data_IF_625829848349
#
_entry.id   IF_625829848349
#
_cell.length_a   1.000
_cell.length_b   1.000
_cell.length_c   1.000
_cell.angle_alpha   90.00
_cell.angle_beta   90.00
_cell.angle_gamma   90.00
#
_symmetry.space_group_name_H-M   'P 1'
#
loop_
_entity.id
_entity.type
_entity.pdbx_description
1 polymer ?
#
# COMPACT_ATOMS: atom_id res chain seq x y z
N UNK A 1 66.14 -17.71 -29.47
CA UNK A 1 66.59 -16.97 -28.14
C UNK A 1 65.33 -17.16 -27.54
N UNK A 2 65.87 -17.16 -25.92
CA UNK A 2 65.44 -18.15 -24.92
C UNK A 2 64.23 -16.80 -24.14
N UNK A 3 63.15 -17.76 -24.06
CA UNK A 3 62.16 -17.42 -23.06
C UNK A 3 62.37 -17.61 -21.38
N UNK A 4 63.07 -16.33 -20.48
CA UNK A 4 63.28 -16.70 -19.31
C UNK A 4 63.82 -15.33 -19.06
N UNK A 5 62.51 -14.14 -18.90
CA UNK A 5 63.59 -12.96 -17.74
C UNK A 5 62.42 -12.16 -17.91
N UNK A 6 61.37 -12.83 -17.34
CA UNK A 6 59.88 -11.70 -17.04
C UNK A 6 58.97 -12.40 -15.49
N UNK A 7 59.85 -12.38 -14.75
CA UNK A 7 59.01 -12.84 -13.31
C UNK A 7 60.02 -12.57 -12.52
N UNK A 8 60.18 -11.92 -11.94
CA UNK A 8 60.89 -10.98 -10.66
C UNK A 8 60.50 -9.59 -10.74
N UNK A 9 59.27 -8.80 -10.28
CA UNK A 9 59.19 -7.77 -9.22
C UNK A 9 57.55 -8.26 -8.79
N UNK A 10 57.35 -8.63 -8.09
CA UNK A 10 56.47 -8.81 -7.70
C UNK A 10 56.76 -7.72 -6.40
N UNK A 11 56.51 -6.63 -5.97
CA UNK A 11 56.52 -5.60 -5.21
C UNK A 11 55.01 -5.84 -4.25
N UNK A 12 55.95 -5.98 -2.81
CA UNK A 12 54.88 -6.46 -1.94
C UNK A 12 54.24 -5.55 -1.30
N UNK A 13 52.50 -5.07 -2.24
CA UNK A 13 51.54 -4.31 -1.57
C UNK A 13 50.81 -4.67 -0.63
N UNK A 14 51.18 -4.58 0.71
CA UNK A 14 50.87 -5.17 2.13
C UNK A 14 49.08 -4.55 1.66
N UNK A 15 48.63 -5.69 1.52
CA UNK A 15 47.00 -5.56 1.43
C UNK A 15 46.57 -5.16 3.28
N UNK A 16 46.68 -3.99 3.57
CA UNK A 16 46.04 -3.18 4.81
C UNK A 16 44.49 -4.39 4.67
N UNK A 17 43.77 -5.04 5.83
CA UNK A 17 42.94 -5.20 5.70
C UNK A 17 41.76 -3.94 6.22
N UNK A 18 40.99 -3.35 5.00
CA UNK A 18 39.64 -2.90 4.75
C UNK A 18 38.86 -3.30 6.33
N UNK A 19 39.07 -3.52 6.77
CA UNK A 19 38.00 -3.62 8.17
C UNK A 19 36.95 -2.47 7.89
N UNK A 20 36.16 -2.95 7.44
CA UNK A 20 35.05 -1.85 7.17
C UNK A 20 34.19 -2.42 8.38
N UNK A 21 34.28 -1.07 9.72
CA UNK A 21 33.42 -0.77 10.45
C UNK A 21 31.93 -1.22 10.35
N UNK A 22 31.52 -2.78 10.22
CA UNK A 22 29.98 -2.69 10.26
C UNK A 22 29.89 -2.58 11.60
N UNK A 23 29.33 -1.32 11.92
CA UNK A 23 28.85 -1.07 12.84
C UNK A 23 27.33 -1.33 12.42
N UNK A 24 26.75 -1.99 13.01
CA UNK A 24 25.45 -2.61 12.64
C UNK A 24 24.35 -1.33 12.70
N UNK A 25 24.22 -1.43 11.17
CA UNK A 25 22.55 -0.15 11.00
C UNK A 25 22.03 -0.72 11.60
N UNK A 26 21.33 0.27 13.18
CA UNK A 26 20.20 0.09 13.85
C UNK A 26 19.39 0.29 12.72
N UNK A 27 18.68 -0.71 12.26
CA UNK A 27 17.09 -0.76 11.62
C UNK A 27 16.04 -0.27 12.41
N UNK A 28 15.69 0.97 12.17
CA UNK A 28 14.90 1.57 13.28
C UNK A 28 13.31 0.26 12.85
N UNK A 29 12.60 0.52 14.38
CA UNK A 29 11.59 -0.49 14.48
C UNK A 29 10.48 0.69 14.98
N UNK A 30 9.59 0.41 13.94
CA UNK A 30 8.03 0.96 14.20
C UNK A 30 7.30 -0.05 15.06
N UNK A 31 6.38 0.70 15.52
CA UNK A 31 5.33 0.59 16.57
C UNK A 31 3.90 0.18 16.10
N UNK A 32 3.76 -0.33 14.56
CA UNK A 32 2.26 0.02 13.72
C UNK A 32 2.07 -1.74 14.03
N UNK A 33 0.74 -2.29 14.25
CA UNK A 33 0.03 -3.37 14.84
C UNK A 33 -0.46 -3.47 13.28
N UNK A 34 -1.12 -2.66 12.61
CA UNK A 34 -1.97 -2.86 11.59
C UNK A 34 -1.89 -1.56 10.30
N UNK A 35 -1.80 -2.13 9.08
CA UNK A 35 -1.80 -1.20 7.80
C UNK A 35 -2.87 -1.46 7.62
N UNK A 36 -3.37 -0.25 6.82
CA UNK A 36 -4.60 0.06 6.15
C UNK A 36 -3.89 1.01 4.23
N UNK A 37 -4.25 0.14 3.49
CA UNK A 37 -3.58 0.69 2.61
C UNK A 37 -4.63 1.11 1.09
N UNK A 38 -4.94 2.78 1.64
CA UNK A 38 -5.94 3.24 0.36
C UNK A 38 -5.07 2.76 -0.82
N UNK A 39 -5.33 2.26 -1.57
CA UNK A 39 -4.85 2.46 -3.29
C UNK A 39 -6.18 3.42 -4.19
N UNK A 40 -5.38 4.23 -5.34
CA UNK A 40 -5.80 5.23 -5.76
C UNK A 40 -5.03 4.86 -6.97
N UNK A 41 -5.93 3.93 -7.49
CA UNK A 41 -5.47 3.16 -9.09
C UNK A 41 -5.86 4.26 -10.36
N UNK A 42 -4.97 4.64 -11.10
CA UNK A 42 -4.83 5.06 -12.15
C UNK A 42 -3.46 6.68 -12.56
N UNK A 43 -3.22 6.70 -10.96
CA UNK A 43 -2.22 7.77 -11.25
C UNK A 43 -2.59 8.82 -10.72
N UNK A 44 -2.38 8.74 -9.37
CA UNK A 44 -2.84 10.37 -8.45
C UNK A 44 -1.98 11.37 -8.93
N UNK A 45 -1.93 12.52 -9.61
CA UNK A 45 -1.20 14.39 -9.82
C UNK A 45 -0.88 14.63 -8.28
N UNK A 46 0.29 14.11 -8.03
CA UNK A 46 0.65 15.23 -7.24
C UNK A 46 0.38 16.45 -6.88
N UNK A 47 1.03 16.89 -8.31
CA UNK A 47 1.14 18.56 -8.60
C UNK A 47 -0.67 18.99 -7.99
N UNK A 48 -1.62 18.12 -8.24
CA UNK A 48 -2.97 18.35 -7.81
C UNK A 48 -3.55 18.30 -6.54
N UNK A 49 -2.68 17.60 -5.49
CA UNK A 49 -3.23 16.87 -4.67
C UNK A 49 -2.17 17.49 -3.32
N UNK A 50 -1.34 16.81 -2.94
CA UNK A 50 -0.55 16.75 -1.77
C UNK A 50 0.82 17.57 -2.30
N UNK A 51 1.37 18.03 -3.24
CA UNK A 51 2.59 18.69 -3.36
C UNK A 51 2.15 19.70 -5.00
N UNK A 52 0.69 20.59 -4.44
CA UNK A 52 0.46 21.75 -5.20
C UNK A 52 1.80 22.70 -5.44
N UNK A 53 1.83 23.37 -6.68
CA UNK A 53 3.06 24.49 -7.09
C UNK A 53 1.80 25.35 -7.81
N UNK A 54 2.96 26.48 -8.46
CA UNK A 54 2.43 27.67 -9.36
C UNK A 54 1.37 27.22 -9.72
N UNK A 55 -0.04 27.51 -9.99
CA UNK A 55 -1.12 27.52 -10.70
C UNK A 55 -0.88 27.44 -12.30
N UNK A 56 -1.32 26.53 -13.28
CA UNK A 56 -1.43 26.28 -14.75
C UNK A 56 -2.39 26.69 -15.20
N UNK A 57 -2.52 26.55 -16.46
CA UNK A 57 -3.78 26.86 -17.23
C UNK A 57 -3.97 25.81 -18.10
N UNK A 58 -4.93 25.06 -18.09
CA UNK A 58 -4.95 23.65 -19.36
C UNK A 58 -6.69 24.41 -20.29
N UNK A 59 -6.88 25.44 -20.24
CA UNK A 59 -8.07 25.76 -21.11
C UNK A 59 -8.00 26.29 -22.62
N UNK A 60 -6.72 27.03 -22.56
CA UNK A 60 -6.28 27.88 -23.36
C UNK A 60 -5.42 27.22 -24.67
N UNK A 61 -5.50 27.72 -25.62
CA UNK A 61 -4.51 27.07 -26.84
C UNK A 61 -3.14 27.01 -26.41
N UNK A 62 -2.90 27.68 -25.50
CA UNK A 62 -1.38 27.87 -25.01
C UNK A 62 -1.36 27.49 -23.52
N UNK A 63 -1.18 26.19 -23.79
CA UNK A 63 -1.43 25.25 -22.25
C UNK A 63 -0.13 26.02 -21.10
N UNK A 64 -0.07 26.11 -19.96
CA UNK A 64 0.89 27.10 -18.89
C UNK A 64 0.89 25.49 -17.78
N UNK A 65 1.94 24.94 -18.39
CA UNK A 65 2.27 23.92 -16.87
C UNK A 65 2.21 24.18 -15.66
N UNK A 66 1.67 23.77 -14.49
CA UNK A 66 0.83 23.98 -13.58
C UNK A 66 -0.12 23.18 -12.48
N UNK A 67 0.07 23.68 -11.27
CA UNK A 67 -1.40 22.29 -10.64
C UNK A 67 -2.55 23.25 -11.58
N UNK A 68 -3.65 22.61 -11.07
CA UNK A 68 -4.96 23.10 -11.89
C UNK A 68 -5.52 23.77 -10.26
N UNK A 69 -5.60 23.46 -9.27
CA UNK A 69 -6.33 23.80 -7.85
C UNK A 69 -5.01 24.94 -7.25
N UNK A 70 -5.50 25.47 -6.29
CA UNK A 70 -4.42 26.45 -5.40
C UNK A 70 -4.71 25.70 -4.11
N UNK A 71 -2.93 26.15 -3.77
CA UNK A 71 -2.72 25.73 -2.52
C UNK A 71 -3.28 26.35 -1.46
N UNK A 72 -3.54 25.30 -0.04
CA UNK A 72 -4.04 25.89 0.99
C UNK A 72 -2.73 25.16 2.50
N UNK A 73 -2.93 26.39 3.11
CA UNK A 73 -1.97 25.81 4.17
C UNK A 73 -2.50 24.94 5.44
N UNK A 74 -1.60 24.38 5.64
CA UNK A 74 -2.46 23.32 6.91
C UNK A 74 -1.60 23.11 8.44
N UNK A 75 -1.97 22.36 8.88
CA UNK A 75 -1.77 22.56 10.70
C UNK A 75 -0.15 22.52 10.70
N UNK A 76 0.66 21.95 9.81
CA UNK A 76 2.00 22.05 9.71
C UNK A 76 2.71 22.78 9.08
N UNK A 77 3.40 23.91 9.71
CA UNK A 77 3.91 25.36 9.28
C UNK A 77 4.77 25.06 7.82
N UNK A 78 4.36 25.55 6.76
CA UNK A 78 5.00 25.31 5.38
C UNK A 78 4.74 24.81 4.43
N UNK A 79 3.78 23.17 5.21
CA UNK A 79 3.52 22.32 4.55
C UNK A 79 1.89 23.12 3.80
N UNK A 80 1.93 22.46 2.33
CA UNK A 80 0.49 22.82 2.06
C UNK A 80 0.25 22.09 1.38
N UNK A 81 -1.00 21.96 0.96
CA UNK A 81 -1.69 20.89 -0.15
C UNK A 81 -2.82 21.34 -0.55
N UNK A 82 -3.36 20.99 -2.03
CA UNK A 82 -4.50 21.89 -2.47
C UNK A 82 -5.65 21.76 -1.66
N UNK A 83 -6.21 22.81 -2.14
CA UNK A 83 -7.77 23.30 -1.65
C UNK A 83 -8.90 22.14 -1.70
N UNK A 84 -8.85 21.47 -1.93
CA UNK A 84 -9.86 19.92 -2.15
C UNK A 84 -9.57 18.82 -1.54
N UNK A 85 -8.17 19.43 -0.41
CA UNK A 85 -7.83 18.78 0.60
C UNK A 85 -7.97 19.36 2.20
N UNK A 86 -8.70 19.96 2.53
CA UNK A 86 -9.30 20.70 3.15
C UNK A 86 -9.59 20.02 4.45
N UNK A 87 -9.95 19.10 4.96
CA UNK A 87 -10.12 18.56 6.12
C UNK A 87 -8.61 17.44 6.18
N UNK A 88 -7.95 17.43 5.23
CA UNK A 88 -6.84 16.28 5.38
C UNK A 88 -5.80 16.98 6.03
N UNK A 89 -5.65 18.48 5.42
CA UNK A 89 -4.85 20.08 5.60
C UNK A 89 -5.00 20.52 7.66
N UNK A 90 -6.56 19.70 8.06
CA UNK A 90 -6.82 19.82 9.61
C UNK A 90 -5.98 18.59 10.58
N UNK A 91 -5.25 18.18 9.43
CA UNK A 91 -5.04 16.66 10.63
C UNK A 91 -3.73 16.44 10.29
N UNK A 92 -2.59 17.41 9.53
CA UNK A 92 -1.51 17.19 8.99
C UNK A 92 -0.37 17.10 9.97
N UNK A 93 -0.34 16.70 10.95
CA UNK A 93 0.65 16.56 12.31
C UNK A 93 0.63 15.37 12.41
N UNK A 94 -0.71 14.78 11.59
CA UNK A 94 -0.37 12.78 12.19
C UNK A 94 -0.42 12.46 10.51
N UNK A 95 0.62 13.42 9.98
CA UNK A 95 0.28 13.00 8.30
C UNK A 95 2.05 13.15 8.24
N UNK A 96 2.95 12.45 6.84
CA UNK A 96 3.71 12.89 5.91
C UNK A 96 3.70 12.23 4.67
N UNK A 97 3.10 13.34 4.01
CA UNK A 97 4.01 13.13 2.16
C UNK A 97 4.99 13.09 2.05
N UNK A 98 4.87 11.80 1.65
CA UNK A 98 6.60 11.30 0.82
C UNK A 98 6.21 12.19 -0.51
N UNK A 99 6.78 13.32 -0.97
CA UNK A 99 6.79 14.20 -2.26
C UNK A 99 8.04 13.77 -3.05
N UNK A 100 8.97 12.60 -3.09
CA UNK A 100 9.79 12.44 -3.53
C UNK A 100 9.73 11.18 -4.45
N UNK A 101 8.69 10.17 -3.90
CA UNK A 101 8.98 8.45 -4.46
C UNK A 101 8.81 8.73 -5.86
N UNK A 102 9.81 7.64 -6.20
CA UNK A 102 10.29 7.23 -7.53
C UNK A 102 10.48 6.09 -8.00
N UNK A 103 10.51 5.46 -9.42
CA UNK A 103 10.79 4.56 -9.96
C UNK A 103 10.40 4.82 -11.72
N UNK A 104 10.71 3.69 -12.22
CA UNK A 104 11.49 4.22 -13.76
C UNK A 104 10.30 3.66 -14.58
N UNK A 105 9.04 2.96 -13.92
CA UNK A 105 8.29 2.35 -15.01
C UNK A 105 6.96 3.79 -14.96
N UNK A 106 6.70 4.12 -16.36
CA UNK A 106 5.87 5.69 -16.59
C UNK A 106 4.62 5.14 -17.78
N UNK A 107 4.72 3.90 -18.29
CA UNK A 107 3.91 3.91 -19.50
C UNK A 107 3.17 3.25 -19.37
N UNK A 108 2.76 2.44 -18.45
CA UNK A 108 1.39 1.08 -18.06
C UNK A 108 1.45 0.81 -17.15
N UNK A 109 0.20 0.85 -16.71
CA UNK A 109 -0.44 0.96 -15.44
C UNK A 109 -0.65 -0.64 -14.58
N UNK A 110 -0.38 -1.76 -15.18
CA UNK A 110 -0.10 -3.39 -14.71
C UNK A 110 0.77 -3.41 -13.97
N UNK A 111 2.31 -3.17 -14.89
CA UNK A 111 3.93 -2.88 -14.35
C UNK A 111 3.92 -1.89 -13.41
N UNK A 112 3.05 -0.74 -13.54
CA UNK A 112 3.66 0.42 -12.44
C UNK A 112 2.75 -0.03 -10.97
N UNK A 113 1.57 -0.60 -11.01
CA UNK A 113 1.16 -1.06 -10.04
C UNK A 113 1.96 -2.43 -10.01
N UNK A 114 2.39 -3.12 -10.44
CA UNK A 114 3.04 -4.38 -9.92
C UNK A 114 4.39 -4.45 -8.92
N UNK A 115 4.83 -2.81 -9.42
CA UNK A 115 6.01 -2.62 -9.05
C UNK A 115 5.53 -2.11 -7.27
N UNK A 116 4.94 -1.29 -7.45
CA UNK A 116 4.06 -0.66 -6.01
C UNK A 116 3.43 -1.68 -5.18
N UNK A 117 2.51 -2.72 -5.49
CA UNK A 117 2.43 -3.53 -4.56
C UNK A 117 3.72 -5.01 -4.20
N UNK A 118 4.63 -5.04 -5.29
CA UNK A 118 5.79 -6.29 -4.98
C UNK A 118 6.99 -5.46 -4.57
N UNK A 119 7.16 -4.43 -4.81
CA UNK A 119 8.93 -3.55 -4.44
C UNK A 119 9.96 -4.15 -5.53
N UNK A 120 9.27 -5.14 -6.65
CA UNK A 120 10.07 -5.52 -7.41
C UNK A 120 9.38 -5.39 -9.19
N UNK A 121 10.28 -5.44 -9.67
CA UNK A 121 10.29 -5.98 -11.21
C UNK A 121 9.42 -7.33 -11.46
N UNK A 122 8.72 -7.45 -12.28
CA UNK A 122 7.99 -8.83 -12.75
C UNK A 122 9.35 -9.53 -13.58
N UNK A 123 9.64 -10.50 -12.88
CA UNK A 123 10.82 -11.45 -13.02
C UNK A 123 10.34 -12.59 -13.69
N UNK A 124 10.91 -13.32 -15.00
CA UNK A 124 9.90 -14.53 -15.61
C UNK A 124 9.42 -15.96 -14.53
N UNK A 125 10.91 -15.93 -13.49
CA UNK A 125 10.72 -17.30 -12.68
C UNK A 125 10.73 -16.99 -11.31
N UNK A 126 9.62 -15.45 -10.83
CA UNK A 126 9.54 -15.85 -9.59
C UNK A 126 8.35 -14.93 -9.88
N UNK A 127 7.19 -15.18 -9.07
CA UNK A 127 5.79 -14.65 -8.73
C UNK A 127 6.03 -14.06 -7.13
N UNK A 128 6.47 -12.63 -7.40
CA UNK A 128 6.62 -11.80 -5.87
C UNK A 128 5.48 -11.61 -5.09
N UNK A 129 5.79 -11.88 -3.63
CA UNK A 129 4.30 -11.41 -2.73
C UNK A 129 3.72 -9.98 -2.66
N UNK A 130 3.05 -9.51 -2.46
CA UNK A 130 3.07 -8.49 -2.57
C UNK A 130 3.35 -7.56 -1.04
N UNK A 131 3.55 -6.59 -0.75
CA UNK A 131 3.79 -5.86 0.24
C UNK A 131 2.53 -6.21 1.82
N UNK A 132 1.53 -6.62 1.75
CA UNK A 132 0.45 -6.85 2.31
C UNK A 132 0.18 -8.79 2.81
N UNK A 133 1.03 -9.19 1.73
CA UNK A 133 1.18 -10.46 2.10
C UNK A 133 2.21 -10.74 2.82
N UNK A 134 3.60 -10.50 2.60
CA UNK A 134 4.85 -10.15 3.06
C UNK A 134 3.74 -9.44 4.68
N UNK A 135 3.33 -8.51 4.83
CA UNK A 135 2.99 -8.26 6.30
C UNK A 135 2.50 -9.25 7.50
N UNK A 136 1.41 -9.91 6.59
CA UNK A 136 0.80 -10.89 6.67
C UNK A 136 1.63 -12.55 6.95
N UNK A 137 2.05 -12.86 6.36
CA UNK A 137 3.21 -13.86 6.82
C UNK A 137 4.08 -13.62 8.03
N UNK A 138 4.54 -12.11 8.20
CA UNK A 138 5.69 -11.99 8.68
C UNK A 138 4.75 -11.46 10.23
N UNK A 139 3.48 -11.15 10.67
CA UNK A 139 2.86 -10.93 11.46
C UNK A 139 1.59 -11.70 12.37
N UNK A 140 0.74 -12.15 11.14
CA UNK A 140 -0.40 -13.17 11.30
C UNK A 140 -1.43 -11.92 11.60
N UNK A 141 -2.34 -12.34 11.67
CA UNK A 141 -3.71 -11.96 12.44
C UNK A 141 -3.91 -11.60 13.89
N UNK A 142 -4.29 -10.71 14.59
CA UNK A 142 -4.18 -10.91 16.24
C UNK A 142 -5.52 -11.34 16.62
N UNK A 143 -5.17 -12.54 17.63
CA UNK A 143 -6.54 -13.46 17.89
C UNK A 143 -7.00 -14.27 17.25
N UNK A 144 -6.24 -14.77 15.63
CA UNK A 144 -6.61 -15.86 15.52
C UNK A 144 -8.45 -16.15 14.73
N UNK A 145 -9.40 -14.98 14.86
CA UNK A 145 -10.69 -15.66 14.37
C UNK A 145 -10.72 -14.62 12.74
N UNK A 146 -9.58 -13.66 12.57
CA UNK A 146 -9.68 -13.00 11.45
C UNK A 146 -8.68 -12.97 10.72
N UNK A 147 -8.98 -12.83 9.08
CA UNK A 147 -7.88 -13.14 8.37
C UNK A 147 -6.57 -12.31 8.57
N UNK A 148 -5.43 -12.40 7.84
CA UNK A 148 -4.37 -11.10 8.55
C UNK A 148 -4.36 -10.40 7.12
N UNK A 149 -5.09 -10.65 6.30
CA UNK A 149 -5.29 -9.42 4.85
C UNK A 149 -6.84 -9.70 4.24
N UNK A 150 -7.19 -8.22 4.65
CA UNK A 150 -8.44 -8.56 3.64
C UNK A 150 -8.31 -7.05 2.58
N UNK A 151 -9.03 -7.46 1.59
CA UNK A 151 -8.64 -6.80 0.06
C UNK A 151 -10.15 -6.08 -0.01
N UNK A 152 -10.34 -4.81 0.40
CA UNK A 152 -12.07 -4.44 -0.29
C UNK A 152 -11.79 -3.71 -1.75
N UNK A 153 -11.81 -4.81 -2.70
CA UNK A 153 -11.74 -4.41 -3.60
C UNK A 153 -12.00 -5.55 -5.05
N UNK A 154 -11.86 -5.57 -6.07
CA UNK A 154 -11.46 -6.79 -7.42
C UNK A 154 -9.96 -7.88 -6.58
N UNK A 155 -10.20 -8.38 -6.69
CA UNK A 155 -9.09 -9.57 -6.53
C UNK A 155 -7.86 -8.96 -8.17
N UNK A 156 -6.51 -9.16 -7.82
CA UNK A 156 -5.67 -8.40 -8.77
C UNK A 156 -4.09 -10.17 -8.50
N UNK A 157 -3.45 -10.06 -9.41
CA UNK A 157 -2.25 -10.83 -9.24
C UNK A 157 -1.45 -10.27 -8.56
N UNK A 158 -1.33 -8.80 -8.94
CA UNK A 158 -0.05 -8.34 -8.05
C UNK A 158 -0.35 -7.72 -6.81
N UNK A 159 -1.64 -8.01 -6.21
CA UNK A 159 -1.93 -7.96 -5.39
C UNK A 159 -1.73 -9.34 -3.98
N UNK A 160 -1.18 -10.70 -4.93
CA UNK A 160 -1.44 -11.96 -4.54
C UNK A 160 -0.28 -12.33 -3.10
N UNK A 161 -0.22 -13.59 -2.89
CA UNK A 161 1.10 -13.75 -1.54
C UNK A 161 2.21 -14.48 -2.84
N UNK A 162 1.77 -14.63 -3.93
CA UNK A 162 3.47 -14.86 -4.69
C UNK A 162 4.00 -16.01 -4.35
N UNK A 163 5.07 -16.20 -4.25
CA UNK A 163 5.89 -17.61 -3.44
C UNK A 163 5.60 -18.06 -2.61
N UNK A 164 4.90 -17.18 -1.29
CA UNK A 164 4.34 -17.65 0.19
C UNK A 164 3.41 -18.22 0.40
N UNK A 165 2.63 -18.50 -0.44
CA UNK A 165 1.40 -19.62 -0.58
C UNK A 165 0.27 -18.95 -0.24
N UNK A 166 -0.73 -19.87 0.12
CA UNK A 166 -2.59 -19.19 0.16
C UNK A 166 -2.79 -18.32 1.74
N UNK A 167 -1.75 -19.07 2.54
CA UNK A 167 -1.72 -18.57 3.71
C UNK A 167 -1.47 -17.11 3.71
N UNK A 168 -0.54 -16.61 3.50
CA UNK A 168 -0.41 -15.25 2.82
C UNK A 168 -1.18 -14.69 2.35
N UNK A 169 -2.07 -15.01 1.47
CA UNK A 169 -3.02 -14.93 1.00
C UNK A 169 -4.43 -13.80 1.32
N UNK A 170 -5.25 -12.82 0.34
CA UNK A 170 -5.97 -12.00 0.99
C UNK A 170 -7.11 -12.68 1.00
N UNK A 171 -8.77 -12.20 1.70
CA UNK A 171 -9.92 -12.67 1.22
C UNK A 171 -10.56 -10.94 0.65
N UNK A 172 -11.00 -11.08 0.18
CA UNK A 172 -11.56 -9.87 -0.82
C UNK A 172 -13.31 -9.65 -0.69
N UNK A 173 -13.52 -8.78 -0.94
CA UNK A 173 -15.18 -7.89 -0.56
C UNK A 173 -15.14 -6.98 -1.69
N UNK A 174 -16.40 -6.80 -2.65
CA UNK A 174 -16.71 -5.45 -3.28
C UNK A 174 -17.96 -4.54 -2.92
N UNK A 175 -18.47 -5.67 -1.82
CA UNK A 175 -19.62 -4.95 -1.11
C UNK A 175 -19.56 -5.00 0.29
N UNK A 176 -19.76 -3.49 0.66
CA UNK A 176 -19.45 -3.79 2.35
C UNK A 176 -20.91 -3.62 2.91
N UNK A 177 -21.87 -3.98 2.26
CA UNK A 177 -23.07 -4.20 3.00
C UNK A 177 -23.25 -5.45 2.92
N UNK A 178 -23.04 -6.57 2.27
CA UNK A 178 -23.35 -8.06 2.52
C UNK A 178 -21.81 -8.74 2.57
N UNK A 179 -20.15 -7.68 2.79
CA UNK A 179 -19.08 -8.36 3.27
C UNK A 179 -18.70 -9.22 2.42
N UNK A 180 -17.67 -10.50 2.22
CA UNK A 180 -16.88 -10.86 1.86
C UNK A 180 -17.84 -12.24 1.32
N UNK A 181 -18.05 -12.80 0.04
CA UNK A 181 -19.18 -13.73 -0.61
C UNK A 181 -18.37 -15.11 -0.17
N UNK A 182 -19.69 -16.28 0.30
CA UNK A 182 -19.29 -17.29 0.72
C UNK A 182 -18.95 -17.61 2.49
N UNK A 183 -18.68 -16.63 3.01
CA UNK A 183 -18.53 -16.61 4.38
C UNK A 183 -19.53 -16.90 5.15
N UNK A 184 -21.05 -16.68 4.58
CA UNK A 184 -22.47 -16.68 5.13
C UNK A 184 -22.69 -18.38 4.97
N UNK A 185 -23.53 -18.98 5.92
CA UNK A 185 -23.56 -20.54 5.78
C UNK A 185 -25.09 -19.86 5.16
N UNK A 186 -25.39 -20.84 3.86
CA UNK A 186 -26.79 -21.01 3.61
C UNK A 186 -27.90 -20.87 4.19
N UNK A 187 -28.66 -20.06 4.04
CA UNK A 187 -30.11 -20.63 5.11
C UNK A 187 -31.00 -22.35 4.96
N UNK A 188 -30.35 -22.68 3.72
CA UNK A 188 -30.88 -23.80 3.73
C UNK A 188 -30.26 -25.25 4.55
N UNK A 189 -28.73 -24.47 5.24
CA UNK A 189 -27.58 -25.41 5.85
C UNK A 189 -27.46 -25.04 7.42
N UNK A 190 -28.35 -25.45 8.22
CA UNK A 190 -28.14 -25.87 9.18
C UNK A 190 -26.61 -26.43 10.12
N UNK A 191 -26.33 -26.00 11.43
CA UNK A 191 -25.17 -26.38 11.77
C UNK A 191 -24.67 -27.72 11.96
N UNK A 192 -25.99 -28.86 12.50
CA UNK A 192 -25.30 -30.35 12.53
C UNK A 192 -25.18 -30.60 10.81
N UNK A 193 -26.07 -30.17 9.42
CA UNK A 193 -25.30 -30.49 8.37
C UNK A 193 -24.38 -29.64 8.02
N UNK A 194 -23.47 -28.66 8.37
CA UNK A 194 -22.52 -28.37 8.40
C UNK A 194 -21.41 -29.25 8.77
N UNK A 195 -21.67 -29.38 10.29
CA UNK A 195 -20.62 -30.15 10.80
C UNK A 195 -20.35 -31.50 9.66
N UNK A 196 -21.69 -32.51 9.90
CA UNK A 196 -21.62 -33.24 9.10
C UNK A 196 -21.00 -33.32 7.98
N UNK A 197 -20.85 -32.15 6.74
CA UNK A 197 -19.99 -32.32 5.83
C UNK A 197 -18.35 -31.76 6.00
N UNK A 198 -17.99 -31.42 7.09
CA UNK A 198 -16.88 -31.23 7.54
C UNK A 198 -16.55 -32.75 7.64
N UNK A 199 -17.33 -33.27 8.65
CA UNK A 199 -16.89 -34.75 9.35
C UNK A 199 -16.59 -35.69 8.20
N UNK A 200 -17.35 -35.51 6.67
CA UNK A 200 -17.26 -36.57 5.51
C UNK A 200 -16.19 -35.85 4.94
N UNK A 201 -15.87 -34.25 4.50
CA UNK A 201 -14.25 -33.85 3.82
C UNK A 201 -13.20 -34.61 4.61
N UNK A 202 -13.17 -33.99 6.06
CA UNK A 202 -12.02 -34.37 6.49
C UNK A 202 -11.11 -35.78 6.51
N UNK A 203 -11.67 -36.92 6.12
CA UNK A 203 -11.03 -37.91 5.87
C UNK A 203 -10.89 -38.21 4.14
N UNK A 204 -11.49 -37.20 3.31
CA UNK A 204 -10.94 -37.49 2.05
C UNK A 204 -9.39 -36.26 1.42
N UNK A 205 -9.89 -35.31 2.61
CA UNK A 205 -9.00 -34.19 2.65
C UNK A 205 -7.28 -34.77 3.19
N UNK A 206 -7.57 -35.66 3.97
CA UNK A 206 -6.39 -36.19 4.65
C UNK A 206 -5.41 -37.31 3.53
N UNK A 207 -6.16 -37.65 2.60
CA UNK A 207 -5.93 -38.61 1.67
C UNK A 207 -5.35 -37.87 0.28
N UNK A 208 -5.51 -36.90 0.11
CA UNK A 208 -5.07 -35.84 -0.98
C UNK A 208 -3.45 -35.77 -0.78
N UNK A 209 -2.82 -35.55 -2.26
CA UNK A 209 -1.27 -35.35 -2.48
C UNK A 209 -0.76 -34.07 -2.13
N UNK A 210 0.11 -34.72 -1.46
CA UNK A 210 1.33 -33.67 -0.55
C UNK A 210 1.90 -32.61 -1.28
N UNK A 211 1.46 -32.56 -2.83
CA UNK A 211 1.78 -31.63 -3.94
C UNK A 211 1.42 -30.20 -3.27
N UNK A 212 2.78 -29.22 -3.38
CA UNK A 212 2.42 -27.71 -3.51
C UNK A 212 1.01 -27.35 -3.59
N UNK A 213 0.68 -27.66 -5.06
CA UNK A 213 -0.89 -26.94 -5.33
C UNK A 213 -2.23 -27.48 -4.22
N UNK A 214 -1.80 -28.91 -3.83
CA UNK A 214 -2.99 -29.39 -3.54
C UNK A 214 -3.28 -29.10 -1.77
N UNK A 215 -1.49 -28.80 -1.36
CA UNK A 215 -1.28 -28.22 0.25
C UNK A 215 -1.93 -27.04 0.21
N UNK A 216 -1.85 -25.75 -0.82
CA UNK A 216 -2.43 -24.92 -0.68
C UNK A 216 -3.71 -24.54 -0.58
N UNK A 217 -4.26 -25.32 -1.70
CA UNK A 217 -5.65 -25.51 -1.85
C UNK A 217 -6.72 -25.85 0.05
N UNK A 218 -5.70 -27.25 0.26
CA UNK A 218 -6.48 -27.56 1.69
C UNK A 218 -5.77 -26.55 2.39
N UNK A 219 -4.88 -25.60 2.44
CA UNK A 219 -5.01 -24.54 3.30
C UNK A 219 -5.72 -23.70 3.11
N UNK A 220 -6.25 -23.17 1.90
CA UNK A 220 -7.27 -22.05 1.81
C UNK A 220 -8.41 -22.41 2.15
N UNK A 221 -8.58 -23.54 2.25
CA UNK A 221 -10.20 -24.21 2.64
C UNK A 221 -10.35 -24.47 4.14
N UNK A 222 -9.08 -24.98 5.02
CA UNK A 222 -9.34 -24.78 6.03
C UNK A 222 -9.36 -23.36 7.02
N UNK A 223 -8.85 -22.07 5.98
CA UNK A 223 -9.19 -21.04 6.28
C UNK A 223 -10.13 -20.64 6.58
N UNK A 224 -10.61 -21.22 5.25
CA UNK A 224 -12.20 -20.71 4.93
C UNK A 224 -13.00 -21.10 5.96
N UNK A 225 -12.90 -22.27 6.01
CA UNK A 225 -13.98 -22.92 6.87
C UNK A 225 -14.03 -21.98 8.42
N UNK A 226 -12.78 -22.10 9.25
CA UNK A 226 -12.40 -21.11 10.27
C UNK A 226 -12.89 -19.81 10.32
N UNK A 227 -13.19 -19.13 9.35
CA UNK A 227 -13.77 -18.02 9.54
C UNK A 227 -15.04 -17.51 8.81
N UNK A 228 -15.91 -18.85 8.33
CA UNK A 228 -17.06 -18.83 8.01
C UNK A 228 -18.02 -18.86 9.31
N UNK A 229 -18.69 -18.18 9.06
CA UNK A 229 -20.10 -17.65 10.17
C UNK A 229 -20.48 -16.48 10.61
N UNK A 230 -21.44 -16.43 11.75
CA UNK A 230 -21.64 -15.01 12.26
C UNK A 230 -20.63 -14.31 13.40
N UNK A 231 -19.64 -14.78 13.37
CA UNK A 231 -18.64 -14.49 14.51
C UNK A 231 -17.97 -13.39 13.40
N UNK A 232 -17.06 -13.97 12.38
CA UNK A 232 -16.56 -13.33 11.26
C UNK A 232 -17.51 -11.73 10.78
N UNK A 233 -18.60 -12.63 10.33
CA UNK A 233 -19.37 -11.33 9.59
C UNK A 233 -19.59 -10.47 10.35
N UNK A 234 -20.12 -10.34 11.79
CA UNK A 234 -20.58 -9.35 12.75
C UNK A 234 -19.64 -8.19 12.07
N UNK A 235 -18.15 -8.28 12.28
CA UNK A 235 -17.57 -7.31 11.51
C UNK A 235 -17.65 -6.36 10.29
N UNK A 236 -18.05 -6.97 9.15
CA UNK A 236 -18.80 -6.52 8.40
C UNK A 236 -20.20 -5.80 8.42
N UNK A 237 -20.65 -5.67 9.59
CA UNK A 237 -22.03 -5.15 9.92
C UNK A 237 -21.89 -3.20 9.99
N UNK A 238 -21.86 -2.60 9.21
CA UNK A 238 -21.65 -0.94 9.34
C UNK A 238 -23.11 -0.31 9.91
N UNK A 239 -24.14 -0.91 9.83
CA UNK A 239 -25.58 -0.51 10.71
C UNK A 239 -25.20 -0.78 12.00
N UNK A 240 -24.26 -1.04 12.40
CA UNK A 240 -23.65 -0.79 14.00
C UNK A 240 -23.18 0.21 14.62
N UNK A 241 -23.02 0.88 13.32
CA UNK A 241 -21.69 2.36 13.45
C UNK A 241 -22.71 3.41 13.93
N UNK A 242 -22.90 4.53 14.89
CA UNK A 242 -23.54 5.16 14.77
C UNK A 242 -23.54 6.44 13.10
N UNK A 243 -24.73 6.51 13.02
CA UNK A 243 -25.06 7.43 11.56
C UNK A 243 -24.71 8.66 11.57
N UNK A 244 -23.76 9.31 12.53
CA UNK A 244 -23.28 10.72 12.54
C UNK A 244 -21.92 9.79 11.97
N UNK A 245 -21.20 9.01 12.49
CA UNK A 245 -19.98 8.84 11.97
C UNK A 245 -20.13 8.16 10.81
N UNK A 246 -20.79 7.05 10.49
CA UNK A 246 -20.88 7.19 9.03
C UNK A 246 -21.38 8.07 7.95
N UNK A 247 -21.68 8.93 8.36
CA UNK A 247 -21.64 10.50 7.26
C UNK A 247 -20.80 11.06 7.51
N UNK A 248 -19.85 11.10 8.43
CA UNK A 248 -18.65 11.49 8.76
C UNK A 248 -17.59 10.86 7.38
N UNK A 249 -17.14 10.04 7.32
CA UNK A 249 -16.74 9.16 5.95
C UNK A 249 -17.29 9.74 4.77
N UNK A 250 -18.49 9.97 4.71
CA UNK A 250 -18.74 10.46 3.58
C UNK A 250 -19.45 9.12 2.34
N UNK A 251 -19.14 9.16 1.10
CA UNK A 251 -20.14 7.90 0.31
C UNK A 251 -19.37 6.69 0.47
N UNK A 252 -19.65 6.03 -0.74
CA UNK A 252 -19.51 4.79 -0.90
C UNK A 252 -17.69 4.15 0.01
N UNK A 253 -16.70 5.28 -0.68
CA UNK A 253 -15.32 4.91 -0.76
C UNK A 253 -15.37 5.00 0.73
N UNK A 254 -16.01 6.57 1.53
CA UNK A 254 -15.73 6.32 3.45
C UNK A 254 -16.58 5.32 3.86
N UNK A 255 -17.17 4.93 3.47
CA UNK A 255 -17.75 3.54 4.02
C UNK A 255 -16.67 2.06 4.13
N UNK A 256 -15.64 1.76 2.88
CA UNK A 256 -15.03 1.19 2.44
C UNK A 256 -13.85 1.82 3.75
N UNK A 257 -13.94 3.02 4.01
CA UNK A 257 -12.27 3.27 4.99
C UNK A 257 -12.84 3.11 6.31
N UNK A 258 -14.31 3.62 6.74
CA UNK A 258 -15.22 2.79 7.92
C UNK A 258 -15.20 1.53 8.49
N UNK A 259 -15.20 0.88 7.32
CA UNK A 259 -15.02 -1.01 7.34
C UNK A 259 -13.53 -1.21 7.52
N UNK A 260 -12.47 -0.57 6.82
CA UNK A 260 -11.14 -0.83 7.47
C UNK A 260 -10.60 -0.67 8.72
N UNK A 261 -11.27 0.35 9.38
CA UNK A 261 -10.92 0.57 10.45
C UNK A 261 -12.07 -0.66 11.35
N UNK A 262 -12.89 -1.13 11.66
CA UNK A 262 -13.63 -2.02 12.16
C UNK A 262 -12.61 -3.17 11.92
N UNK A 263 -12.35 -3.36 11.09
CA UNK A 263 -11.32 -4.75 10.85
C UNK A 263 -10.34 -4.51 11.70
N UNK A 264 -9.52 -3.33 11.34
CA UNK A 264 -8.29 -3.29 12.54
C UNK A 264 -8.61 -3.47 14.24
N UNK A 265 -10.03 -3.03 14.31
CA UNK A 265 -10.54 -3.38 15.61
C UNK A 265 -10.76 -4.89 15.89
N UNK A 266 -11.16 -5.79 14.94
CA UNK A 266 -11.05 -7.01 14.55
C UNK A 266 -9.93 -8.08 14.58
N UNK A 267 -8.83 -6.80 14.53
CA UNK A 267 -7.64 -7.92 14.91
C UNK A 267 -6.69 -8.08 13.26
N UNK A 268 -7.33 -7.77 11.90
CA UNK A 268 -7.35 -7.95 10.60
C UNK A 268 -5.85 -6.62 10.55
N UNK A 269 -4.02 -7.46 10.02
CA UNK A 269 -3.06 -6.92 10.08
C UNK A 269 -3.05 -6.40 8.90
N UNK A 270 -3.47 -6.31 8.09
CA UNK A 270 -3.33 -5.33 6.39
C UNK A 270 -4.89 -5.73 5.75
N UNK A 271 -5.03 -4.34 5.06
CA UNK A 271 -6.30 -4.34 4.90
C UNK A 271 -6.25 -3.34 3.72
N UNK A 272 -6.35 -3.48 2.50
CA UNK A 272 -5.95 -2.86 1.42
C UNK A 272 -7.63 -2.30 1.21
N UNK A 273 -7.90 -0.60 0.85
CA UNK A 273 -9.07 -0.45 0.29
C UNK A 273 -8.91 0.31 -1.09
N UNK A 274 -9.65 -0.32 -1.85
CA UNK A 274 -9.31 0.35 -3.12
C UNK A 274 -10.69 1.56 -3.43
N UNK A 275 -9.73 2.71 -3.85
CA UNK A 275 -10.45 3.57 -4.31
C UNK A 275 -11.56 3.87 -5.32
N UNK A 276 -11.35 3.27 -6.62
CA UNK A 276 -12.25 2.52 -7.48
C UNK A 276 -12.23 0.89 -7.61
N UNK A 277 -13.23 0.49 -7.20
CA UNK A 277 -13.04 -1.12 -6.78
C UNK A 277 -12.15 -2.04 -7.97
N UNK A 278 -12.96 -1.59 -9.08
CA UNK A 278 -12.01 -2.16 -10.55
C UNK A 278 -11.44 -0.54 -11.36
N UNK A 279 -10.22 -0.69 -10.97
CA UNK A 279 -9.67 -0.25 -12.32
C UNK A 279 -9.37 -0.20 -13.12
N UNK A 280 -9.97 0.16 -14.45
CA UNK A 280 -9.71 0.42 -16.26
C UNK A 280 -9.04 1.30 -16.59
N UNK A 281 -8.45 1.60 -17.37
CA UNK A 281 -7.85 2.65 -18.30
C UNK A 281 -8.64 3.67 -18.63
N UNK A 282 -8.02 5.36 -17.95
CA UNK A 282 -9.17 6.26 -17.98
C UNK A 282 -10.50 6.30 -17.08
N UNK A 283 -10.40 5.65 -16.47
CA UNK A 283 -11.28 6.06 -15.29
C UNK A 283 -10.68 5.91 -13.68
N UNK A 284 -11.04 6.26 -13.08
CA UNK A 284 -10.31 7.33 -11.78
C UNK A 284 -9.95 8.43 -11.86
N UNK A 285 -8.46 7.81 -11.12
CA UNK A 285 -7.42 8.84 -10.69
C UNK A 285 -7.00 8.63 -12.70
N UNK A 286 -7.02 8.12 -13.08
CA UNK A 286 -6.27 8.19 -14.90
C UNK A 286 -7.11 9.09 -15.81
N UNK A 287 -6.37 10.43 -15.14
CA UNK A 287 -6.84 11.70 -15.28
C UNK A 287 -6.23 12.17 -16.87
N UNK A 288 -6.44 11.33 -18.01
CA UNK A 288 -5.97 11.63 -19.53
C UNK A 288 -7.07 12.56 -19.56
N UNK A 289 -7.07 13.02 -21.00
CA UNK A 289 -7.95 13.65 -21.84
C UNK A 289 -8.63 14.78 -21.13
N UNK A 290 -9.94 14.74 -20.90
CA UNK A 290 -11.36 15.08 -19.89
C UNK A 290 -11.33 14.77 -18.39
N UNK A 291 -10.67 13.98 -18.20
CA UNK A 291 -10.49 13.30 -16.93
C UNK A 291 -10.65 14.10 -15.67
N UNK A 292 -9.76 15.16 -16.30
CA UNK A 292 -9.23 16.56 -15.12
C UNK A 292 -10.89 17.00 -14.92
N UNK A 293 -11.64 16.83 -15.41
CA UNK A 293 -12.99 17.58 -15.00
C UNK A 293 -13.72 17.12 -13.82
N UNK A 294 -13.55 15.67 -13.41
CA UNK A 294 -14.07 15.22 -12.20
C UNK A 294 -12.56 14.78 -11.43
N UNK A 295 -11.72 15.31 -11.88
CA UNK A 295 -10.96 15.12 -10.77
C UNK A 295 -10.66 15.41 -9.09
N UNK A 296 -11.48 16.86 -9.12
CA UNK A 296 -12.04 17.48 -7.60
C UNK A 296 -12.56 16.68 -7.23
N UNK A 297 -13.94 15.75 -7.42
CA UNK A 297 -14.61 15.01 -6.74
C UNK A 297 -13.52 14.05 -5.85
N UNK A 298 -12.77 12.69 -7.27
CA UNK A 298 -12.07 11.91 -6.50
C UNK A 298 -11.18 12.88 -5.20
N UNK A 299 -10.66 13.95 -5.26
CA UNK A 299 -10.31 14.47 -4.16
C UNK A 299 -10.93 14.58 -3.04
N UNK A 300 -12.17 15.22 -3.01
CA UNK A 300 -13.07 15.76 -2.06
C UNK A 300 -13.43 14.38 -1.15
N UNK A 301 -13.89 13.38 -1.89
CA UNK A 301 -13.85 11.67 -1.88
C UNK A 301 -12.40 11.17 -0.90
N UNK A 302 -11.56 11.28 -1.16
CA UNK A 302 -10.64 11.12 -0.15
C UNK A 302 -9.92 11.87 1.09
N UNK A 303 -10.24 13.18 0.31
CA UNK A 303 -10.50 14.04 1.62
C UNK A 303 -10.99 14.07 2.98
N UNK A 304 -12.37 13.89 2.36
CA UNK A 304 -13.28 13.42 3.64
C UNK A 304 -13.22 11.97 4.29
N UNK A 305 -13.04 11.41 3.45
CA UNK A 305 -12.45 10.01 4.07
C UNK A 305 -11.28 9.55 4.79
N UNK A 306 -10.07 10.20 4.69
CA UNK A 306 -8.62 9.98 4.85
C UNK A 306 -8.94 10.80 6.12
N UNK A 307 -9.76 12.21 6.37
CA UNK A 307 -9.67 12.67 7.87
C UNK A 307 -10.44 12.27 8.71
N UNK A 308 -11.51 11.93 8.00
CA UNK A 308 -12.37 11.25 9.09
C UNK A 308 -11.91 9.38 9.84
N UNK A 309 -11.33 8.97 8.95
CA UNK A 309 -10.60 7.55 9.50
C UNK A 309 -9.38 7.53 10.25
N UNK A 310 -8.35 9.16 10.18
CA UNK A 310 -7.20 9.60 11.08
C UNK A 310 -8.00 10.08 12.20
N UNK A 311 -9.39 10.80 12.72
CA UNK A 311 -9.80 11.51 13.79
C UNK A 311 -10.62 10.34 14.50
N UNK A 312 -11.21 9.16 13.67
CA UNK A 312 -11.82 8.21 14.08
C UNK A 312 -10.77 7.28 15.00
N UNK A 313 -9.78 6.81 14.45
CA UNK A 313 -8.68 5.90 14.96
C UNK A 313 -7.78 6.79 15.86
N UNK A 314 -7.95 8.15 15.88
CA UNK A 314 -7.36 8.64 17.15
C UNK A 314 -8.05 9.03 18.07
N UNK A 315 -9.61 8.84 18.31
CA UNK A 315 -10.04 9.00 18.85
C UNK A 315 -10.59 7.42 19.61
N UNK A 316 -10.36 6.37 18.81
CA UNK A 316 -10.19 5.12 19.55
C UNK A 316 -9.01 4.54 19.89
N UNK A 317 -7.92 6.04 19.77
CA UNK A 317 -6.45 5.52 20.16
C UNK A 317 -6.06 4.54 19.88
N UNK A 318 -6.33 4.13 18.24
CA UNK A 318 -6.29 2.89 17.72
C UNK A 318 -4.37 3.27 16.56
N UNK A 319 -4.60 5.08 16.35
CA UNK A 319 -4.00 5.86 15.28
C UNK A 319 -2.23 5.84 15.25
N UNK A 320 -1.83 5.67 16.33
CA UNK A 320 0.02 5.08 16.86
C UNK A 320 -0.03 3.42 16.46
N UNK A 321 -0.91 2.60 16.43
CA UNK A 321 -1.01 1.22 15.85
C UNK A 321 -1.42 0.91 15.11
N UNK A 322 -1.65 1.57 13.55
CA UNK A 322 -2.23 1.70 12.83
C UNK A 322 -2.25 2.85 11.61
N UNK A 323 -0.74 2.17 11.17
CA UNK A 323 -0.05 2.95 9.72
C UNK A 323 -1.24 2.89 8.56
N UNK A 324 -1.72 4.04 7.81
CA UNK A 324 -2.20 4.49 7.00
C UNK A 324 -1.51 4.78 6.01
N UNK A 325 -1.37 4.10 4.63
CA UNK A 325 -0.88 4.64 3.57
C UNK A 325 -1.68 4.65 2.60
N UNK A 326 -1.83 5.97 1.74
CA UNK A 326 -2.37 6.18 0.64
C UNK A 326 -1.09 6.13 -0.54
N UNK A 327 -1.53 5.22 -0.89
CA UNK A 327 -0.32 5.09 -2.77
C UNK A 327 -1.45 4.90 -3.58
N UNK A 328 0.06 5.13 -4.62
CA UNK A 328 -0.91 5.28 -6.23
C UNK A 328 0.07 4.51 -7.35
N UNK A 329 -0.02 4.06 -8.46
CA UNK A 329 0.78 3.46 -9.21
C UNK A 329 2.30 4.38 -9.79
N UNK A 330 1.86 5.35 -10.09
CA UNK A 330 3.02 6.48 -10.34
C UNK A 330 2.14 7.86 -10.32
N UNK A 331 2.94 9.02 -10.61
CA UNK A 331 2.03 10.72 -10.39
C UNK A 331 1.61 11.17 -12.37
N UNK A 332 1.34 12.08 -12.48
CA UNK A 332 1.08 12.72 -13.27
C UNK A 332 2.28 14.14 -13.34
N UNK A 333 2.38 14.36 -14.69
CA UNK A 333 3.57 15.38 -15.10
C UNK A 333 2.51 17.14 -14.75
N UNK A 334 3.53 18.17 -14.97
CA UNK A 334 2.87 19.57 -14.47
C UNK A 334 2.10 20.21 -16.04
N UNK A 335 2.59 19.39 -17.43
CA UNK A 335 1.56 19.59 -18.61
C UNK A 335 0.71 19.07 -18.44
N UNK A 336 -0.30 19.88 -19.69
CA UNK A 336 -1.56 19.48 -19.69
C UNK A 336 -1.54 18.81 -21.13
N UNK A 337 -2.29 17.62 -21.59
CA UNK A 337 -2.18 16.94 -22.43
C UNK A 337 -3.30 17.48 -23.77
N UNK A 338 -3.53 17.06 -24.81
CA UNK A 338 -4.06 17.80 -25.86
C UNK A 338 -5.60 18.48 -25.37
N UNK A 339 -6.31 17.82 -24.05
CA UNK A 339 -7.47 17.68 -24.19
C UNK A 339 -7.92 18.51 -22.10
N UNK A 340 -6.06 18.50 -21.86
CA UNK A 340 -6.41 18.92 -20.86
C UNK A 340 -6.62 18.13 -19.43
N UNK A 341 -6.08 16.96 -19.92
CA UNK A 341 -5.76 16.17 -18.85
C UNK A 341 -4.53 16.18 -18.74
N UNK A 342 -3.48 14.69 -18.27
CA UNK A 342 -2.43 14.70 -17.76
C UNK A 342 -1.64 13.20 -17.96
N UNK A 343 -0.05 13.05 -18.94
CA UNK A 343 -0.05 11.66 -18.94
C UNK A 343 0.74 11.52 -17.59
N UNK A 344 1.89 10.03 -17.88
CA UNK A 344 2.07 9.45 -16.38
C UNK A 344 3.56 10.39 -16.40
N UNK A 345 4.27 10.13 -14.99
CA UNK A 345 4.71 10.20 -13.89
C UNK A 345 5.60 9.31 -13.02
N UNK A 346 6.63 8.66 -13.52
CA UNK A 346 7.25 8.12 -12.45
C UNK A 346 8.63 8.29 -11.32
N UNK A 347 9.28 9.61 -12.52
CA UNK A 347 10.41 10.22 -12.03
C UNK A 347 10.12 11.24 -10.30
N UNK A 348 8.86 11.35 -9.99
CA UNK A 348 8.25 12.03 -8.53
C UNK A 348 6.78 11.96 -8.66
N UNK A 349 6.60 11.76 -7.45
CA UNK A 349 5.25 10.97 -6.77
C UNK A 349 5.18 11.27 -5.91
N UNK A 350 4.14 11.67 -5.44
CA UNK A 350 3.44 11.36 -3.95
C UNK A 350 3.17 10.29 -3.40
N UNK A 351 3.08 9.72 -1.87
CA UNK A 351 2.63 8.90 -1.38
C UNK A 351 2.41 9.13 0.03
N UNK A 352 1.80 8.72 0.65
CA UNK A 352 1.33 9.45 2.17
C UNK A 352 1.58 8.45 3.26
N UNK A 353 1.85 8.36 4.28
CA UNK A 353 2.00 7.77 5.09
C UNK A 353 0.91 8.23 6.67
N UNK A 354 0.34 8.01 7.08
CA UNK A 354 -0.26 8.19 8.60
C UNK A 354 -0.37 7.66 10.05
N UNK A 355 -0.03 8.03 10.96
CA UNK A 355 -0.20 7.36 12.08
C UNK A 355 0.70 6.45 12.36
N UNK A 356 0.78 4.97 12.52
CA UNK A 356 1.50 4.04 12.80
C UNK A 356 2.11 4.37 13.78
N UNK A 357 2.67 5.65 14.67
CA UNK A 357 3.60 5.82 15.83
C UNK A 357 4.99 6.16 15.05
N UNK A 358 5.01 7.06 13.94
CA UNK A 358 5.75 7.44 13.26
C UNK A 358 5.87 8.81 13.90
N UNK A 359 7.15 9.47 13.36
CA UNK A 359 7.51 11.08 13.49
C UNK A 359 7.17 11.71 12.52
N UNK A 360 6.04 11.87 11.93
CA UNK A 360 4.60 12.80 11.25
C UNK A 360 5.41 14.54 11.42
N UNK A 361 5.74 14.78 9.86
CA UNK A 361 6.65 16.40 10.23
C UNK A 361 5.58 17.14 8.48
N UNK A 362 4.38 16.33 8.09
CA UNK A 362 3.71 17.15 7.08
C UNK A 362 4.27 16.53 5.77
N UNK A 363 5.23 16.62 5.17
CA UNK A 363 5.96 16.32 3.85
C UNK A 363 7.46 16.16 4.43
N UNK A 364 8.34 14.86 3.48
CA UNK A 364 9.67 14.38 3.68
C UNK A 364 9.74 14.80 1.91
N UNK A 365 10.81 14.85 1.78
CA UNK A 365 11.38 15.21 0.09
C UNK A 365 10.93 16.44 -0.22
N UNK A 366 11.56 17.66 -1.21
CA UNK A 366 11.45 18.40 -2.04
C UNK A 366 11.72 17.88 -3.74
N UNK A 367 10.43 18.56 -4.14
CA UNK A 367 10.50 17.82 -5.62
C UNK A 367 10.85 19.61 -5.96
N UNK A 368 11.02 19.89 -7.90
CA UNK A 368 11.29 20.87 -7.84
C UNK A 368 10.06 21.63 -8.19
N UNK A 369 10.34 22.83 -8.91
CA UNK A 369 8.97 24.20 -8.89
C UNK A 369 7.76 23.63 -9.79
N UNK A 370 7.67 22.48 -10.30
CA UNK A 370 7.00 22.26 -11.47
C UNK A 370 6.52 20.42 -10.88
N UNK A 371 7.07 19.67 -9.78
CA UNK A 371 6.94 18.45 -9.00
C UNK A 371 7.68 17.54 -10.46
N UNK A 372 8.41 17.99 -10.75
CA UNK A 372 8.79 16.56 -11.83
C UNK A 372 9.91 16.07 -11.38
N UNK A 373 10.79 16.58 -10.61
CA UNK A 373 11.66 16.00 -10.27
C UNK A 373 12.39 15.97 -8.65
N UNK A 374 12.50 14.99 -7.94
CA UNK A 374 13.31 15.05 -6.98
C UNK A 374 14.66 16.13 -6.61
N UNK A 375 14.46 17.03 -5.35
CA UNK A 375 15.60 18.30 -5.40
C UNK A 375 16.23 18.07 -4.53
N UNK A 376 15.74 17.05 -3.10
CA UNK A 376 15.98 16.75 -1.71
C UNK A 376 15.55 15.43 -1.69
N UNK A 377 16.12 14.90 -0.40
CA UNK A 377 15.66 13.49 -0.06
C UNK A 377 14.70 12.80 -1.19
N UNK A 378 15.45 11.93 -2.47
CA UNK A 378 14.77 11.31 -3.18
C UNK A 378 14.57 9.89 -2.18
N UNK A 379 13.20 9.40 -2.66
CA UNK A 379 12.49 7.90 -2.21
C UNK A 379 12.35 7.26 -3.07
N UNK A 380 13.41 6.62 -3.47
CA UNK A 380 13.18 5.28 -4.26
C UNK A 380 12.17 4.30 -3.91
N UNK A 381 10.93 3.68 -4.44
CA UNK A 381 10.14 3.16 -4.10
C UNK A 381 10.43 1.86 -3.29
N UNK A 382 11.72 1.19 -3.37
CA UNK A 382 12.04 0.35 -2.56
C UNK A 382 12.37 0.79 -0.84
N UNK A 383 13.05 1.80 -0.91
CA UNK A 383 13.11 2.67 0.32
C UNK A 383 11.70 2.85 0.98
N UNK A 384 10.81 3.27 0.38
CA UNK A 384 9.40 3.60 0.74
C UNK A 384 8.85 1.94 1.50
N UNK A 385 9.29 0.96 0.41
CA UNK A 385 8.95 -0.50 1.03
C UNK A 385 9.24 -0.52 2.45
N UNK A 386 10.97 -0.67 2.27
CA UNK A 386 11.52 -0.49 3.39
C UNK A 386 10.98 -0.04 4.86
N UNK A 387 10.49 1.26 4.72
CA UNK A 387 9.68 2.17 5.43
C UNK A 387 8.43 2.00 5.64
N UNK A 388 7.70 1.03 5.16
CA UNK A 388 6.59 0.33 5.47
C UNK A 388 6.72 -0.40 6.31
N UNK A 389 7.55 -1.72 5.63
CA UNK A 389 8.37 -2.97 6.59
C UNK A 389 8.58 -2.49 8.43
N UNK A 390 9.43 -1.86 8.71
CA UNK A 390 9.96 -1.05 9.20
C UNK A 390 9.10 -0.30 10.66
N UNK A 391 8.04 0.43 9.89
CA UNK A 391 7.13 0.55 10.61
C UNK A 391 6.08 0.12 11.31
N UNK A 392 5.56 -1.36 10.33
CA UNK A 392 5.22 -2.55 10.95
C UNK A 392 6.16 -3.52 11.96
N UNK A 393 7.36 -2.48 12.15
CA UNK A 393 8.55 -3.71 12.96
C UNK A 393 9.20 -5.31 12.33
N UNK A 394 9.02 -5.00 10.82
CA UNK A 394 9.25 -6.47 9.96
C UNK A 394 10.80 -5.53 9.79
N UNK A 395 11.71 -6.51 9.71
CA UNK A 395 13.20 -6.01 9.15
C UNK A 395 13.22 -5.77 7.56
N UNK A 396 13.37 -4.74 7.46
CA UNK A 396 13.16 -4.81 5.43
C UNK A 396 14.46 -5.95 4.65
N UNK A 397 15.28 -6.05 5.82
CA UNK A 397 16.81 -6.81 4.87
C UNK A 397 16.48 -8.42 5.21
N UNK A 398 15.49 -8.60 5.58
CA UNK A 398 14.79 -10.03 6.11
C UNK A 398 15.00 -10.85 4.45
N UNK A 399 15.38 -12.08 4.57
CA UNK A 399 15.37 -13.04 3.41
C UNK A 399 13.83 -13.81 3.91
N UNK A 400 13.17 -14.06 2.46
CA UNK A 400 11.92 -14.68 2.68
C UNK A 400 12.46 -16.42 1.67
N UNK A 401 11.84 -17.50 1.69
CA UNK A 401 12.15 -18.40 1.19
C UNK A 401 11.16 -18.44 -0.44
N UNK A 402 11.85 -18.89 -1.71
CA UNK A 402 10.89 -19.35 -2.66
C UNK A 402 11.46 -20.77 -2.78
N UNK A 403 10.70 -21.55 -2.20
CA UNK A 403 11.32 -23.42 -1.98
C UNK A 403 12.79 -22.76 -1.26
N UNK A 404 14.06 -23.32 -2.16
CA UNK A 404 15.38 -23.09 -1.90
C UNK A 404 16.05 -21.76 -2.26
N UNK A 405 15.42 -20.72 -2.69
CA UNK A 405 15.91 -19.98 -3.13
C UNK A 405 15.52 -18.68 -1.96
N UNK A 406 16.75 -17.73 -1.50
CA UNK A 406 16.46 -17.08 -0.70
C UNK A 406 16.08 -15.36 -1.53
N UNK A 407 15.10 -14.91 -1.53
CA UNK A 407 14.14 -13.50 -1.73
C UNK A 407 14.61 -12.60 -0.90
N UNK A 408 15.31 -11.69 -0.68
CA UNK A 408 15.20 -10.65 0.19
C UNK A 408 14.05 -10.12 0.02
N UNK A 409 13.35 -9.10 1.39
CA UNK A 409 12.05 -8.29 1.51
C UNK A 409 11.63 -7.26 0.50
N UNK A 410 13.28 -6.48 0.81
CA UNK A 410 13.50 -5.18 -0.25
C UNK A 410 14.38 -5.53 -0.79
N UNK A 411 14.62 -4.75 -2.12
CA UNK A 411 15.94 -5.11 -2.99
C UNK A 411 16.73 -3.95 -2.33
N UNK A 412 17.07 -4.32 -1.78
CA UNK A 412 18.21 -3.36 -0.68
C UNK A 412 17.83 -1.80 -0.46
N UNK A 413 16.94 -1.98 -0.05
CA UNK A 413 15.73 -0.69 0.46
C UNK A 413 16.15 -0.25 1.87
N UNK A 414 16.17 0.84 2.39
CA UNK A 414 16.41 1.58 3.53
C UNK A 414 15.08 2.38 3.83
N UNK A 415 14.94 1.98 5.15
CA UNK A 415 13.85 3.33 5.67
C UNK A 415 14.36 4.47 5.77
N UNK A 416 12.90 5.08 5.51
CA UNK A 416 13.51 6.91 5.74
C UNK A 416 13.67 6.95 7.38
N UNK A 417 14.73 7.28 7.62
CA UNK A 417 15.35 7.13 9.53
C UNK A 417 14.68 8.39 10.05
N UNK A 418 13.92 9.39 9.11
CA UNK A 418 14.13 10.68 10.18
C UNK A 418 12.22 10.36 10.39
N UNK A 419 11.57 9.53 10.13
CA UNK A 419 9.85 9.03 10.19
C UNK A 419 10.29 8.19 12.10
N UNK A 420 11.34 7.63 12.21
CA UNK A 420 11.42 7.15 13.48
C UNK A 420 12.34 7.89 14.54
N UNK A 421 11.76 7.36 15.55
CA UNK A 421 11.89 8.07 16.96
C UNK A 421 13.21 7.23 17.71
#
# INVERSE_FOLDING_TARGET
MKRRSFLTSAAAFGAAPLFANNTPVHMPKGKAEHCIFIWLGGGMAQIDTFDPKKLGNNTDKTKVAGSLYKAIDTTVPGVQVTEHLSQTAKVMEHVTVMRTVNHHVIDEHAFATNIVHTGRMISGNVVYPSIGSIIAHERGAVGGEVPPYILIGYPNVSRGPGFLGAKAGYVYLTDTNTGPAGFSRPDFVDEKRALTREQLLAPLMARAPKESAIADYKTAQEQALSLSGPQFMRHFNLKEELAALRNAYGGEFGQRCLLSRRLVQAGVRFIEVSHNLNFMNGTGWDIHNEGYKNQHLLIQELDTALAALIRDLKDKKLLDKTLIVVGTEFGRPPEFDGRGGRGHQGTTFSMVLAGGGLNHCGAYGVSDELSKKPVENPVPLVDFHATVHAAMGIDPSKELMDGTRPVPITDGGKPVAALFG
#
